data_IF_538825048754
#
_entry.id   IF_538825048754
#
_cell.length_a   1.000
_cell.length_b   1.000
_cell.length_c   1.000
_cell.angle_alpha   90.00
_cell.angle_beta   90.00
_cell.angle_gamma   90.00
#
_symmetry.space_group_name_H-M   'P 1'
#
loop_
_entity.id
_entity.type
_entity.pdbx_description
1 polymer ?
#
# COMPACT_ATOMS: atom_id res chain seq x y z
N UNK A 1 32.44 58.57 -45.84
CA UNK A 1 33.07 57.90 -44.85
C UNK A 1 32.63 56.58 -43.81
N UNK A 2 32.90 55.53 -44.76
CA UNK A 2 31.49 54.19 -44.21
C UNK A 2 32.50 53.33 -42.92
N UNK A 3 30.99 53.89 -41.86
CA UNK A 3 31.75 53.55 -40.73
C UNK A 3 31.32 51.85 -40.85
N UNK A 4 32.98 51.01 -40.54
CA UNK A 4 32.37 49.52 -40.35
C UNK A 4 31.85 49.30 -39.44
N UNK A 5 30.50 48.95 -39.50
CA UNK A 5 30.07 47.89 -38.87
C UNK A 5 30.38 47.38 -37.75
N UNK A 6 30.05 47.04 -36.35
CA UNK A 6 30.72 46.37 -34.82
C UNK A 6 30.46 44.96 -35.45
N UNK A 7 31.73 43.87 -35.43
CA UNK A 7 31.15 42.94 -35.39
C UNK A 7 30.46 42.26 -33.80
N UNK A 8 29.55 41.29 -34.71
CA UNK A 8 28.94 40.92 -32.97
C UNK A 8 29.80 40.08 -32.09
N UNK A 9 30.35 40.48 -30.94
CA UNK A 9 31.06 39.70 -29.69
C UNK A 9 30.52 38.31 -29.19
N UNK A 10 31.00 37.11 -29.81
CA UNK A 10 30.16 36.38 -29.67
C UNK A 10 30.31 35.77 -28.16
N UNK A 11 31.16 36.27 -27.22
CA UNK A 11 30.71 36.41 -25.79
C UNK A 11 30.03 36.53 -24.74
N UNK A 12 29.27 38.08 -25.70
CA UNK A 12 28.34 39.06 -24.96
C UNK A 12 26.90 37.56 -25.04
N UNK A 13 26.94 37.45 -26.31
CA UNK A 13 25.32 36.47 -26.58
C UNK A 13 25.74 35.00 -25.96
N UNK A 14 26.94 34.46 -25.79
CA UNK A 14 26.53 33.17 -24.68
C UNK A 14 26.67 33.57 -23.63
N UNK A 15 26.98 34.73 -22.65
CA UNK A 15 26.48 35.42 -21.63
C UNK A 15 25.11 35.49 -21.81
N UNK A 16 24.36 36.45 -22.47
CA UNK A 16 22.96 36.50 -22.31
C UNK A 16 21.95 34.94 -21.99
N UNK A 17 22.90 34.23 -22.91
CA UNK A 17 21.92 33.15 -22.97
C UNK A 17 22.33 31.94 -21.83
N UNK A 18 23.29 31.83 -21.18
CA UNK A 18 23.70 31.08 -20.02
C UNK A 18 22.75 31.98 -18.41
N UNK A 19 22.85 33.11 -18.84
CA UNK A 19 21.91 33.69 -17.74
C UNK A 19 20.49 33.34 -17.78
N UNK A 20 20.02 33.62 -19.07
CA UNK A 20 18.57 33.06 -19.37
C UNK A 20 18.20 31.67 -19.38
N UNK A 21 19.26 30.73 -20.04
CA UNK A 21 18.83 29.55 -19.39
C UNK A 21 19.23 29.06 -17.90
N UNK A 22 19.80 29.83 -16.65
CA UNK A 22 20.02 30.17 -15.81
C UNK A 22 18.48 30.12 -14.85
N UNK A 23 17.74 31.49 -15.17
CA UNK A 23 17.05 31.73 -14.83
C UNK A 23 15.69 31.01 -15.05
N UNK A 24 15.52 30.23 -16.34
CA UNK A 24 14.60 29.20 -16.37
C UNK A 24 14.70 27.76 -15.81
N UNK A 25 16.03 27.22 -15.67
CA UNK A 25 16.74 25.76 -14.96
C UNK A 25 16.13 26.37 -13.19
N UNK A 26 16.51 27.58 -12.88
CA UNK A 26 16.15 27.62 -11.34
C UNK A 26 15.41 28.09 -10.92
N UNK A 27 14.44 29.65 -11.61
CA UNK A 27 13.32 30.35 -11.91
C UNK A 27 11.78 29.69 -12.04
N UNK A 28 11.90 27.96 -12.51
CA UNK A 28 11.13 27.62 -13.00
C UNK A 28 10.39 26.22 -11.40
N UNK A 29 11.84 25.75 -11.32
CA UNK A 29 11.65 25.31 -9.75
C UNK A 29 10.98 26.09 -8.85
N UNK A 30 11.72 27.34 -8.42
CA UNK A 30 11.55 28.29 -7.44
C UNK A 30 10.17 28.83 -7.46
N UNK A 31 9.58 29.27 -8.94
CA UNK A 31 8.35 29.20 -9.02
C UNK A 31 7.60 28.75 -8.29
N UNK A 32 7.65 27.18 -9.09
CA UNK A 32 6.85 25.94 -8.43
C UNK A 32 6.83 26.01 -6.89
N UNK A 33 8.03 25.97 -6.01
CA UNK A 33 8.32 26.28 -4.62
C UNK A 33 7.26 27.38 -4.22
N UNK A 34 7.10 28.73 -5.05
CA UNK A 34 6.85 29.83 -4.43
C UNK A 34 5.05 29.53 -4.38
N UNK A 35 4.55 28.79 -5.54
CA UNK A 35 3.35 29.40 -5.29
C UNK A 35 2.54 27.67 -5.06
N UNK A 36 3.47 26.70 -4.99
CA UNK A 36 2.82 25.44 -3.64
C UNK A 36 2.57 25.66 -2.50
N UNK A 37 1.21 25.78 -1.61
CA UNK A 37 1.52 26.29 -0.50
C UNK A 37 2.53 25.17 0.55
N UNK A 38 2.86 24.91 1.26
CA UNK A 38 3.22 24.17 2.08
C UNK A 38 2.07 23.41 2.35
N UNK A 39 2.64 22.03 3.33
CA UNK A 39 2.48 20.99 4.12
C UNK A 39 1.58 21.45 5.19
N UNK A 40 1.87 22.38 5.68
CA UNK A 40 1.58 23.20 6.97
C UNK A 40 0.39 23.53 6.93
N UNK A 41 0.48 24.56 6.22
CA UNK A 41 -0.77 26.04 5.71
C UNK A 41 -2.13 24.49 4.76
N UNK A 42 -1.65 23.63 4.18
CA UNK A 42 -2.71 22.44 3.30
C UNK A 42 -3.20 21.74 4.98
N UNK A 43 -2.66 21.38 5.72
CA UNK A 43 -3.26 20.43 7.23
C UNK A 43 -4.24 21.73 7.61
N UNK A 44 -3.94 23.05 8.13
CA UNK A 44 -4.54 24.40 8.70
C UNK A 44 -5.76 24.30 8.12
N UNK A 45 -5.84 24.21 6.57
CA UNK A 45 -7.13 24.14 5.75
C UNK A 45 -7.62 23.16 6.05
N UNK A 46 -7.73 21.86 6.41
CA UNK A 46 -8.09 20.39 6.60
C UNK A 46 -9.16 20.67 7.52
N UNK A 47 -10.21 20.09 7.16
CA UNK A 47 -11.24 19.68 8.50
C UNK A 47 -10.72 19.45 9.12
N UNK A 48 -11.13 19.40 11.03
CA UNK A 48 -10.50 19.39 11.91
C UNK A 48 -10.61 17.12 12.20
N UNK A 49 -11.06 16.43 11.31
CA UNK A 49 -11.85 14.96 11.62
C UNK A 49 -10.31 14.33 10.24
N UNK A 50 -9.86 15.12 9.42
CA UNK A 50 -8.88 14.80 8.30
C UNK A 50 -7.64 15.55 8.89
N UNK A 51 -7.55 16.21 9.69
CA UNK A 51 -6.10 16.76 10.49
C UNK A 51 -5.77 15.33 11.33
N UNK A 52 -6.85 14.76 12.41
CA UNK A 52 -6.54 13.62 13.36
C UNK A 52 -6.06 12.36 12.40
N UNK A 53 -6.67 11.99 11.08
CA UNK A 53 -6.29 11.26 10.47
C UNK A 53 -5.29 11.39 9.43
N UNK A 54 -4.49 12.53 9.73
CA UNK A 54 -3.47 12.50 8.46
C UNK A 54 -2.28 12.39 9.98
N UNK A 55 -2.48 12.69 11.27
CA UNK A 55 -1.51 13.17 12.32
C UNK A 55 -1.23 11.21 13.04
N UNK A 56 -2.84 10.35 12.96
CA UNK A 56 -2.65 8.98 12.92
C UNK A 56 -1.80 8.31 11.88
N UNK A 57 -2.48 8.99 10.22
CA UNK A 57 -1.82 7.92 9.40
C UNK A 57 0.21 8.29 8.90
N UNK A 58 0.25 9.11 9.73
CA UNK A 58 1.94 9.50 9.46
C UNK A 58 2.31 8.81 9.51
N UNK A 59 2.79 7.44 10.44
CA UNK A 59 3.43 6.61 11.05
C UNK A 59 3.71 5.24 9.68
N UNK A 60 2.17 5.24 9.70
CA UNK A 60 1.72 4.17 8.48
C UNK A 60 2.36 4.46 6.96
N UNK A 61 2.33 5.85 6.71
CA UNK A 61 2.93 6.00 5.53
C UNK A 61 4.20 6.07 5.35
N UNK A 62 4.93 6.13 6.77
CA UNK A 62 6.11 6.22 6.50
C UNK A 62 6.65 4.75 6.41
N UNK A 63 5.99 4.09 6.85
CA UNK A 63 6.38 2.74 7.10
C UNK A 63 6.03 1.63 5.41
N UNK A 64 5.14 2.04 4.85
CA UNK A 64 4.57 1.90 3.67
C UNK A 64 5.65 2.46 2.45
N UNK A 65 6.01 3.45 2.42
CA UNK A 65 6.86 4.42 2.20
C UNK A 65 8.23 3.50 2.06
N UNK A 66 8.91 3.62 3.49
CA UNK A 66 10.26 2.39 3.50
C UNK A 66 9.91 0.90 2.90
N UNK A 67 8.69 0.21 2.90
CA UNK A 67 8.34 -1.11 2.75
C UNK A 67 8.16 -1.06 1.17
N UNK A 68 7.87 0.34 0.42
CA UNK A 68 7.88 0.26 -0.84
C UNK A 68 8.99 1.00 -1.34
N UNK A 69 10.19 1.49 -0.28
CA UNK A 69 11.44 1.40 -1.55
C UNK A 69 12.63 0.18 -0.68
N UNK A 70 12.45 -0.36 0.17
CA UNK A 70 12.77 -1.76 0.16
C UNK A 70 12.47 -3.29 -0.73
N UNK A 71 11.05 -3.17 -1.68
CA UNK A 71 10.41 -3.75 -2.49
C UNK A 71 10.85 -3.44 -3.51
N UNK A 72 11.42 -1.72 -3.73
CA UNK A 72 11.95 -0.85 -5.49
C UNK A 72 13.70 -1.61 -5.23
N UNK A 73 14.29 -1.59 -4.23
CA UNK A 73 15.55 -2.54 -3.64
C UNK A 73 15.71 -3.71 -4.39
N UNK A 74 14.39 -4.58 -3.88
CA UNK A 74 14.56 -6.19 -4.07
C UNK A 74 14.38 -6.16 -5.51
N UNK A 75 13.91 -5.75 -6.21
CA UNK A 75 13.56 -5.63 -7.71
C UNK A 75 14.75 -5.32 -8.38
N UNK A 76 15.14 -4.01 -7.92
CA UNK A 76 16.37 -3.37 -9.09
C UNK A 76 17.36 -4.29 -9.31
N UNK A 77 17.27 -5.33 -7.65
CA UNK A 77 18.46 -6.55 -8.17
C UNK A 77 18.35 -7.34 -9.16
N UNK A 78 17.19 -7.94 -9.38
CA UNK A 78 16.20 -8.76 -10.91
C UNK A 78 17.20 -8.88 -12.12
N UNK A 79 17.75 -9.10 -13.07
CA UNK A 79 17.09 -8.88 -14.33
C UNK A 79 16.20 -8.54 -15.34
N UNK A 80 15.38 -8.84 -14.39
CA UNK A 80 13.76 -8.27 -15.14
C UNK A 80 13.06 -6.76 -14.35
N UNK A 81 12.49 -6.67 -15.72
CA UNK A 81 11.85 -5.18 -15.32
C UNK A 81 11.30 -5.24 -14.44
N UNK A 82 10.95 -4.48 -13.77
CA UNK A 82 10.41 -4.10 -12.72
C UNK A 82 9.08 -4.11 -12.57
N UNK A 83 8.27 -4.29 -13.43
CA UNK A 83 6.72 -4.27 -13.64
C UNK A 83 6.29 -5.80 -13.81
N UNK A 84 7.18 -7.19 -14.27
CA UNK A 84 7.25 -8.07 -14.05
C UNK A 84 7.91 -8.99 -12.37
N UNK A 85 8.95 -8.00 -12.22
CA UNK A 85 8.92 -8.39 -11.01
C UNK A 85 8.05 -8.00 -9.66
N UNK A 86 7.41 -7.02 -10.23
CA UNK A 86 6.24 -6.73 -9.21
C UNK A 86 5.17 -7.63 -9.26
N UNK A 87 4.73 -8.07 -10.58
CA UNK A 87 3.52 -8.65 -10.86
C UNK A 87 3.85 -10.17 -10.48
N UNK A 88 4.86 -10.62 -10.55
CA UNK A 88 5.60 -12.01 -10.14
C UNK A 88 4.81 -12.28 -8.47
N UNK A 89 5.73 -10.99 -7.29
CA UNK A 89 5.59 -11.23 -6.07
C UNK A 89 3.86 -11.09 -5.77
N UNK A 90 3.12 -9.97 -6.40
CA UNK A 90 1.98 -9.89 -6.25
C UNK A 90 0.87 -11.14 -6.44
N UNK A 91 1.61 -11.88 -7.51
CA UNK A 91 0.72 -13.45 -7.42
C UNK A 91 1.70 -14.39 -6.67
N UNK A 92 2.78 -14.47 -6.13
CA UNK A 92 2.88 -14.83 -5.22
C UNK A 92 2.67 -14.65 -3.66
N UNK A 93 1.71 -13.63 -3.51
CA UNK A 93 1.23 -12.47 -2.41
C UNK A 93 0.10 -13.18 -2.36
N UNK A 94 -0.89 -13.63 -3.80
CA UNK A 94 -2.09 -13.91 -3.55
C UNK A 94 -2.02 -15.52 -3.39
N UNK A 95 -1.58 -16.12 -3.94
CA UNK A 95 -1.25 -18.07 -3.65
C UNK A 95 -0.98 -18.20 -2.01
N UNK A 96 -0.47 -17.16 -1.37
CA UNK A 96 0.30 -17.41 0.28
C UNK A 96 -1.05 -17.07 0.58
N UNK A 97 -1.92 -15.61 0.52
CA UNK A 97 -2.95 -15.79 1.15
C UNK A 97 -3.95 -16.60 0.89
N UNK A 98 -4.58 -17.37 -0.11
CA UNK A 98 -4.84 -18.37 -0.46
C UNK A 98 -4.90 -19.43 0.58
N UNK A 99 -3.23 -19.81 0.18
CA UNK A 99 -3.11 -20.83 1.08
C UNK A 99 -3.39 -21.18 2.64
N UNK A 100 -2.83 -19.75 3.16
CA UNK A 100 -3.66 -19.62 4.43
C UNK A 100 -4.42 -19.63 4.63
N UNK A 101 -5.77 -19.01 4.34
CA UNK A 101 -7.29 -19.03 3.81
C UNK A 101 -7.74 -20.69 4.03
N UNK A 102 -6.98 -21.24 2.82
CA UNK A 102 -7.55 -23.08 3.05
C UNK A 102 -6.99 -23.69 4.26
N UNK A 103 -5.58 -23.22 4.48
CA UNK A 103 -5.57 -23.94 6.06
C UNK A 103 -6.07 -23.75 6.98
N UNK A 104 -6.33 -22.46 7.34
CA UNK A 104 -7.44 -21.29 8.20
C UNK A 104 -8.60 -22.71 8.28
N UNK A 105 -9.38 -22.61 7.12
CA UNK A 105 -10.60 -23.55 6.96
C UNK A 105 -10.89 -24.89 7.51
N UNK A 106 -9.39 -25.51 6.98
CA UNK A 106 -8.55 -26.82 7.04
C UNK A 106 -8.50 -27.26 9.13
N UNK A 107 -8.31 -26.01 9.49
CA UNK A 107 -7.88 -26.15 10.87
C UNK A 107 -9.64 -25.92 11.45
N UNK A 108 -10.26 -24.94 11.03
CA UNK A 108 -11.97 -25.03 11.85
C UNK A 108 -12.33 -26.29 11.58
N UNK A 109 -12.79 -26.90 10.43
CA UNK A 109 -13.34 -27.99 10.20
C UNK A 109 -12.44 -29.29 11.38
N UNK A 110 -11.40 -29.28 11.42
CA UNK A 110 -10.62 -30.27 12.01
C UNK A 110 -10.59 -29.79 13.99
N UNK A 111 -11.33 -29.00 14.12
CA UNK A 111 -11.82 -27.81 15.38
C UNK A 111 -13.23 -28.58 16.03
N UNK A 112 -13.80 -28.47 14.64
CA UNK A 112 -15.37 -28.99 14.73
C UNK A 112 -15.76 -30.16 14.48
N UNK A 113 -15.01 -31.18 14.19
CA UNK A 113 -15.23 -32.49 14.11
C UNK A 113 -14.94 -32.93 15.69
N UNK A 114 -14.26 -32.81 16.25
CA UNK A 114 -14.39 -33.62 17.82
C UNK A 114 -15.65 -33.29 18.46
N UNK A 115 -16.35 -32.03 18.35
CA UNK A 115 -17.24 -31.64 18.67
C UNK A 115 -18.17 -31.60 18.37
N UNK A 116 -18.48 -31.94 17.01
CA UNK A 116 -19.83 -32.73 16.32
C UNK A 116 -20.31 -34.00 16.66
N UNK A 117 -18.86 -34.85 16.73
CA UNK A 117 -19.25 -36.25 17.40
C UNK A 117 -19.41 -36.67 19.16
N UNK A 118 -19.15 -35.36 19.90
CA UNK A 118 -19.79 -34.90 21.08
C UNK A 118 -20.99 -34.76 21.38
N UNK A 119 -20.95 -34.11 20.38
CA UNK A 119 -22.85 -33.60 20.61
C UNK A 119 -23.82 -34.44 20.05
N UNK A 120 -23.18 -35.23 18.86
CA UNK A 120 -23.74 -36.28 18.33
C UNK A 120 -23.97 -37.67 19.45
N UNK A 121 -23.14 -37.68 19.99
CA UNK A 121 -23.52 -38.84 21.03
C UNK A 121 -24.24 -38.88 21.82
N UNK A 122 -24.15 -37.50 22.52
CA UNK A 122 -25.30 -36.95 23.64
C UNK A 122 -26.41 -36.77 23.16
N UNK A 123 -26.57 -36.64 21.58
CA UNK A 123 -27.99 -36.56 21.43
C UNK A 123 -28.79 -37.86 20.82
N UNK A 124 -27.96 -38.85 20.59
CA UNK A 124 -28.39 -40.47 21.09
C UNK A 124 -28.19 -40.44 22.16
N UNK A 125 -27.80 -40.58 23.12
CA UNK A 125 -27.98 -40.78 24.75
C UNK A 125 -29.80 -40.48 25.04
N UNK A 126 -29.71 -39.04 24.92
CA UNK A 126 -31.27 -38.14 24.91
C UNK A 126 -31.90 -39.14 24.18
N UNK A 127 -32.05 -39.34 22.62
CA UNK A 127 -33.22 -40.27 21.71
C UNK A 127 -33.28 -41.63 22.61
N UNK A 128 -32.10 -42.43 23.03
CA UNK A 128 -32.29 -43.65 23.68
C UNK A 128 -33.32 -43.55 24.83
N UNK A 129 -32.52 -42.47 25.86
CA UNK A 129 -33.55 -42.17 27.41
C UNK A 129 -35.37 -41.87 26.94
N UNK A 130 -35.42 -41.34 26.02
CA UNK A 130 -36.63 -40.88 25.42
C UNK A 130 -37.23 -41.91 24.78
N UNK A 131 -36.63 -43.40 24.64
CA UNK A 131 -36.92 -44.49 23.88
C UNK A 131 -37.49 -45.51 25.21
N UNK A 132 -36.71 -45.46 26.40
CA UNK A 132 -36.90 -45.93 27.73
C UNK A 132 -38.08 -45.67 28.27
N UNK A 133 -37.69 -44.34 28.41
CA UNK A 133 -39.41 -44.18 29.09
C UNK A 133 -41.02 -43.55 28.60
N UNK A 134 -40.74 -44.09 26.94
CA UNK A 134 -42.28 -44.21 26.87
C UNK A 134 -42.75 -45.95 26.83
N UNK A 135 -41.33 -46.62 27.21
CA UNK A 135 -41.90 -48.26 27.18
C UNK A 135 -41.95 -48.40 28.91
N UNK A 136 -41.61 -47.74 29.66
CA UNK A 136 -42.05 -48.16 31.00
C UNK A 136 -43.36 -47.40 31.90
N UNK A 137 -43.52 -46.62 30.67
CA UNK A 137 -45.12 -45.74 30.86
C UNK A 137 -46.53 -46.31 30.34
N UNK A 138 -45.99 -47.72 29.88
CA UNK A 138 -46.87 -48.91 28.99
C UNK A 138 -47.28 -49.92 29.83
N UNK A 139 -46.88 -50.18 31.31
CA UNK A 139 -47.21 -51.33 32.17
C UNK A 139 -48.03 -51.09 33.03
#
# INVERSE_FOLDING_TARGET
>A
MARKAPKPTPWRMYAKMTIGGAILCIGGPALTMWLTPTEEELFSRYNPELQRRSLENREQKQEEFDQFVRRLKEYSKSDKPIWEAAAEMEAKKKKIADAVRLAEEKQAEQRQTPLRGVVDAIEAARNDEGAEGKTEVKR
#
